data_IF_030480127501
#
_entry.id   IF_030480127501
#
_cell.length_a   1.000
_cell.length_b   1.000
_cell.length_c   1.000
_cell.angle_alpha   90.00
_cell.angle_beta   90.00
_cell.angle_gamma   90.00
#
_symmetry.space_group_name_H-M   'P 1'
#
loop_
_entity.id
_entity.type
_entity.pdbx_description
1 polymer ?
#
# COMPACT_ATOMS: atom_id res chain seq x y z
N UNK A 1 -16.77 31.29 2.63
CA UNK A 1 -16.62 29.85 2.98
C UNK A 1 -16.72 28.50 2.98
N UNK A 2 -16.43 28.38 1.30
CA UNK A 2 -17.11 27.11 0.32
C UNK A 2 -16.14 26.20 1.04
N UNK A 3 -16.37 25.48 1.98
CA UNK A 3 -16.16 24.58 2.90
C UNK A 3 -16.11 23.07 2.00
N UNK A 4 -15.33 22.87 1.84
CA UNK A 4 -14.38 21.40 1.33
C UNK A 4 -13.66 21.06 2.59
N UNK A 5 -14.28 20.87 3.63
CA UNK A 5 -13.90 19.96 4.51
C UNK A 5 -13.63 18.15 4.20
N UNK A 6 -13.27 17.90 2.73
CA UNK A 6 -14.15 17.16 2.29
C UNK A 6 -13.79 16.27 0.88
N UNK A 7 -11.89 16.71 0.48
CA UNK A 7 -11.43 16.14 -0.16
C UNK A 7 -10.45 14.07 0.40
N UNK A 8 -11.64 13.77 0.71
CA UNK A 8 -10.90 12.32 0.79
C UNK A 8 -9.64 12.24 -0.60
N UNK A 9 -8.46 11.81 0.05
CA UNK A 9 -7.35 10.97 -1.01
C UNK A 9 -7.60 9.92 -1.38
N UNK A 10 -7.08 9.46 -2.37
CA UNK A 10 -7.33 8.46 -3.05
C UNK A 10 -5.63 7.84 -2.74
N UNK A 11 -5.16 6.10 -2.99
CA UNK A 11 -4.01 5.86 -2.31
C UNK A 11 -3.84 4.65 -3.68
N UNK A 12 -2.33 5.02 -4.20
CA UNK A 12 -2.10 3.79 -5.16
C UNK A 12 -0.69 3.12 -4.71
N UNK A 13 -0.77 1.82 -4.32
CA UNK A 13 0.36 1.31 -3.76
C UNK A 13 0.98 0.60 -5.19
N UNK A 14 2.18 1.20 -5.36
CA UNK A 14 3.41 0.32 -6.84
C UNK A 14 3.68 -0.86 -5.89
N UNK A 15 2.92 -2.08 -6.05
CA UNK A 15 3.61 -3.11 -5.26
C UNK A 15 4.30 -4.22 -6.32
N UNK A 16 4.33 -3.88 -7.55
CA UNK A 16 5.08 -4.47 -8.87
C UNK A 16 6.02 -4.26 -8.93
N UNK A 17 7.28 -4.90 -9.11
CA UNK A 17 8.78 -4.82 -9.25
C UNK A 17 9.57 -5.83 -9.42
N UNK A 18 10.81 -6.04 -9.93
CA UNK A 18 11.48 -7.24 -10.56
C UNK A 18 11.92 -8.01 -9.00
N UNK A 19 12.19 -7.76 -7.78
CA UNK A 19 12.91 -7.87 -7.02
C UNK A 19 14.05 -8.77 -6.59
N UNK A 20 15.27 -7.82 -7.73
CA UNK A 20 16.71 -8.88 -7.41
C UNK A 20 17.42 -9.46 -6.90
N UNK A 21 17.35 -8.44 -5.59
CA UNK A 21 18.23 -8.35 -4.67
C UNK A 21 17.04 -9.56 -3.77
N UNK A 22 16.20 -10.44 -3.66
CA UNK A 22 15.56 -10.97 -2.95
C UNK A 22 15.33 -12.46 -3.92
N UNK A 23 16.63 -12.58 -4.57
CA UNK A 23 16.22 -13.70 -6.07
C UNK A 23 15.17 -13.85 -6.93
N UNK A 24 14.25 -12.54 -6.88
CA UNK A 24 13.17 -12.29 -7.89
C UNK A 24 11.90 -12.75 -7.07
N UNK A 25 11.87 -13.34 -5.84
CA UNK A 25 10.76 -13.72 -5.03
C UNK A 25 10.00 -12.24 -4.87
N UNK A 26 8.67 -12.48 -4.85
CA UNK A 26 7.33 -11.58 -5.02
C UNK A 26 7.34 -11.07 -3.86
N UNK A 27 7.91 -9.08 -3.96
CA UNK A 27 8.18 -8.82 -2.92
C UNK A 27 7.49 -8.17 -2.10
N UNK A 28 5.89 -8.30 -2.58
CA UNK A 28 5.05 -7.86 -1.94
C UNK A 28 4.49 -8.67 -0.71
N UNK A 29 4.29 -10.20 -1.72
CA UNK A 29 3.94 -11.35 -0.17
C UNK A 29 5.41 -11.34 0.54
N UNK A 30 6.50 -10.87 0.65
CA UNK A 30 7.48 -10.64 1.39
C UNK A 30 6.46 -10.78 3.49
N UNK A 31 7.17 -11.67 3.81
CA UNK A 31 6.54 -11.52 5.58
C UNK A 31 7.32 -11.07 6.35
N UNK A 32 7.08 -9.93 6.93
CA UNK A 32 7.48 -9.67 8.43
C UNK A 32 6.89 -9.42 9.41
N UNK A 33 7.65 -9.88 10.42
CA UNK A 33 6.74 -9.79 11.74
C UNK A 33 4.95 -10.60 11.06
N UNK A 34 5.23 -11.78 10.39
CA UNK A 34 4.40 -12.50 10.22
C UNK A 34 3.04 -11.86 9.91
N UNK A 35 3.37 -10.91 8.92
CA UNK A 35 2.21 -10.42 8.24
C UNK A 35 3.15 -9.75 6.68
N UNK A 36 2.35 -9.94 5.39
CA UNK A 36 2.75 -9.38 4.43
C UNK A 36 2.94 -7.97 4.50
N UNK A 37 4.37 -7.64 3.34
CA UNK A 37 4.68 -6.37 3.26
C UNK A 37 3.17 -5.22 2.59
N UNK A 38 2.79 -5.66 1.92
CA UNK A 38 1.36 -5.12 1.20
C UNK A 38 0.45 -5.24 2.05
N UNK A 39 0.02 -6.00 3.11
CA UNK A 39 -0.93 -5.87 3.90
C UNK A 39 -0.11 -4.88 4.67
N UNK A 40 0.81 -4.63 5.40
CA UNK A 40 1.11 -3.16 6.17
C UNK A 40 0.75 -1.71 5.65
N UNK A 41 0.88 -1.97 4.37
CA UNK A 41 1.17 -0.61 3.21
C UNK A 41 -0.61 -0.35 3.39
N UNK A 42 -1.52 -1.30 2.90
CA UNK A 42 -2.95 -1.61 3.05
C UNK A 42 -4.11 -0.30 4.33
N UNK A 43 -3.29 -1.30 5.24
CA UNK A 43 -3.23 -0.80 6.48
C UNK A 43 -3.07 0.41 7.05
N UNK A 44 -1.84 0.87 6.46
CA UNK A 44 -1.44 1.98 6.98
C UNK A 44 -2.47 3.46 6.25
N UNK A 45 -3.13 2.62 4.66
CA UNK A 45 -3.62 3.41 4.22
C UNK A 45 -5.66 3.06 4.04
N UNK A 46 -5.72 3.25 5.74
CA UNK A 46 -7.39 2.43 5.99
C UNK A 46 -7.71 4.03 5.50
N UNK A 47 -7.12 5.41 6.08
CA UNK A 47 -8.22 6.63 5.77
C UNK A 47 -8.14 6.98 4.24
N UNK A 48 -7.72 5.83 3.48
CA UNK A 48 -7.81 6.76 1.68
C UNK A 48 -9.63 6.67 1.44
N UNK A 49 -10.29 7.32 1.23
CA UNK A 49 -11.23 7.13 -0.38
C UNK A 49 -11.31 5.76 -0.37
N UNK A 50 -10.41 5.73 -1.97
CA UNK A 50 -9.85 4.86 -2.16
C UNK A 50 -8.92 3.90 -1.76
N UNK A 51 -8.32 2.73 -2.37
CA UNK A 51 -6.73 1.97 -2.39
C UNK A 51 -6.89 1.01 -3.22
N UNK A 52 -5.98 1.05 -4.56
CA UNK A 52 -5.62 -0.51 -5.09
C UNK A 52 -4.66 -0.88 -4.58
#
# INVERSE_FOLDING_TARGET
MDGRDTDGHDAVVLAGGAARRLGGADKPGVHVGGRALLDRVLAACSGAATHV
#
